data_IF_230965475828
#
_entry.id   IF_230965475828
#
_cell.length_a   1.000
_cell.length_b   1.000
_cell.length_c   1.000
_cell.angle_alpha   90.00
_cell.angle_beta   90.00
_cell.angle_gamma   90.00
#
_symmetry.space_group_name_H-M   'P 1'
#
loop_
_entity.id
_entity.type
_entity.pdbx_description
1 polymer ?
#
# COMPACT_ATOMS: atom_id res chain seq x y z
N UNK A 1 32.59 -1.61 11.88
CA UNK A 1 31.13 -1.33 12.55
C UNK A 1 30.83 -0.59 11.07
N UNK A 2 30.25 -0.79 10.58
CA UNK A 2 29.21 0.01 9.25
C UNK A 2 27.78 0.04 9.58
N UNK A 3 27.43 1.31 10.48
CA UNK A 3 26.65 1.21 10.33
C UNK A 3 25.86 1.59 9.47
N UNK A 4 24.73 0.48 8.75
CA UNK A 4 23.54 0.89 7.43
C UNK A 4 22.52 1.63 8.06
N UNK A 5 22.50 3.01 7.77
CA UNK A 5 21.41 3.79 7.60
C UNK A 5 20.39 3.65 7.13
N UNK A 6 19.25 2.76 7.63
CA UNK A 6 17.68 3.01 6.76
C UNK A 6 17.50 4.70 6.03
N UNK A 7 17.29 4.43 4.85
CA UNK A 7 16.87 5.35 3.55
C UNK A 7 15.98 5.26 3.54
N UNK A 8 14.91 5.81 4.19
CA UNK A 8 13.56 6.28 4.03
C UNK A 8 13.17 7.32 3.03
N UNK A 9 13.12 6.96 2.01
CA UNK A 9 13.02 7.91 0.57
C UNK A 9 11.21 7.98 1.10
N UNK A 10 11.06 9.43 2.00
CA UNK A 10 9.73 10.29 1.30
C UNK A 10 9.22 11.00 0.29
N UNK A 11 8.84 9.97 -0.80
CA UNK A 11 8.40 10.16 -1.96
C UNK A 11 6.95 11.33 -2.06
N UNK A 12 6.75 12.24 -2.45
CA UNK A 12 5.77 13.17 -2.37
C UNK A 12 4.62 12.21 -3.17
N UNK A 13 3.63 11.46 -3.10
CA UNK A 13 2.53 11.02 -3.67
C UNK A 13 1.83 11.60 -4.54
N UNK A 14 2.13 11.90 -5.90
CA UNK A 14 1.10 13.32 -6.39
C UNK A 14 0.56 11.60 -6.98
N UNK A 15 -1.04 11.93 -6.72
CA UNK A 15 -2.01 10.73 -7.52
C UNK A 15 -1.72 10.81 -8.92
N UNK A 16 -1.85 10.06 -9.60
CA UNK A 16 -1.93 9.58 -11.13
C UNK A 16 -3.30 9.33 -10.69
N UNK A 17 -4.18 10.45 -11.31
CA UNK A 17 -5.43 10.34 -11.62
C UNK A 17 -5.97 8.91 -12.53
N UNK A 18 -5.98 7.78 -12.24
CA UNK A 18 -6.55 6.83 -13.21
C UNK A 18 -7.47 7.57 -14.02
N UNK A 19 -7.72 7.13 -15.29
CA UNK A 19 -9.02 7.81 -16.32
C UNK A 19 -10.70 7.54 -15.41
N UNK A 20 -11.22 8.30 -15.24
CA UNK A 20 -12.51 8.51 -14.65
C UNK A 20 -13.24 7.44 -15.57
N UNK A 21 -13.63 6.17 -15.20
CA UNK A 21 -14.13 5.81 -16.28
C UNK A 21 -15.77 6.39 -15.80
N UNK A 22 -16.68 6.25 -16.21
CA UNK A 22 -18.29 6.85 -16.18
C UNK A 22 -18.59 5.53 -15.96
N UNK A 23 -19.68 5.61 -14.83
CA UNK A 23 -19.77 4.37 -14.30
C UNK A 23 -19.35 3.41 -13.81
N UNK A 24 -20.34 2.39 -13.25
CA UNK A 24 -19.38 1.20 -12.86
C UNK A 24 -19.60 -0.08 -14.13
N UNK A 25 -18.19 -0.99 -14.03
CA UNK A 25 -18.27 -1.62 -15.27
C UNK A 25 -19.34 -2.67 -14.95
N UNK A 26 -19.66 -3.40 -16.21
CA UNK A 26 -20.53 -4.28 -15.79
C UNK A 26 -20.18 -5.58 -15.36
N UNK A 27 -20.86 -6.24 -14.44
CA UNK A 27 -21.05 -7.22 -13.24
C UNK A 27 -19.97 -8.05 -14.67
N UNK A 28 -18.98 -9.08 -13.97
CA UNK A 28 -19.04 -10.28 -15.01
C UNK A 28 -20.26 -11.28 -15.17
N UNK A 29 -20.78 -11.86 -16.45
CA UNK A 29 -21.99 -12.52 -16.29
C UNK A 29 -21.83 -14.04 -15.27
N UNK A 30 -22.62 -13.60 -14.44
CA UNK A 30 -23.34 -14.58 -13.46
C UNK A 30 -22.56 -14.38 -11.65
N UNK A 31 -22.17 -12.69 -11.85
CA UNK A 31 -21.33 -12.26 -11.06
C UNK A 31 -22.69 -11.49 -9.92
N UNK A 32 -22.53 -12.15 -8.00
CA UNK A 32 -23.53 -11.96 -7.32
C UNK A 32 -23.05 -10.66 -6.69
N UNK A 33 -25.08 -9.78 -7.23
CA UNK A 33 -24.65 -8.17 -7.63
C UNK A 33 -24.71 -7.96 -5.37
N UNK A 34 -24.91 -8.66 -4.63
CA UNK A 34 -24.79 -8.46 -3.39
C UNK A 34 -23.00 -8.69 -2.86
N UNK A 35 -22.21 -9.04 -3.92
CA UNK A 35 -20.86 -9.22 -3.31
C UNK A 35 -20.16 -7.61 -3.47
N UNK A 36 -21.11 -6.62 -4.20
CA UNK A 36 -20.47 -5.38 -4.57
C UNK A 36 -20.61 -4.18 -3.21
N UNK A 37 -21.32 -5.01 -2.39
CA UNK A 37 -21.54 -3.90 -1.26
C UNK A 37 -20.25 -4.72 -0.12
N UNK A 38 -19.77 -5.39 -0.32
CA UNK A 38 -18.42 -6.11 0.40
C UNK A 38 -17.04 -6.09 -0.31
N UNK A 39 -17.27 -6.10 -1.20
CA UNK A 39 -16.28 -5.86 -2.27
C UNK A 39 -15.64 -4.04 -2.64
N UNK A 40 -14.14 -4.30 -2.40
CA UNK A 40 -13.60 -3.30 -3.15
C UNK A 40 -13.14 -3.32 -4.29
N UNK A 41 -13.90 -2.05 -5.07
CA UNK A 41 -13.51 -2.19 -6.20
C UNK A 41 -13.41 -0.54 -6.55
N UNK A 42 -12.98 -0.46 -8.18
CA UNK A 42 -12.33 0.79 -8.00
C UNK A 42 -13.66 1.72 -8.81
N UNK A 43 -15.13 1.55 -8.82
CA UNK A 43 -15.90 1.99 -8.67
C UNK A 43 -16.51 2.08 -7.73
N UNK A 44 -16.84 1.67 -6.22
CA UNK A 44 -17.01 2.14 -5.70
C UNK A 44 -16.69 2.04 -3.98
N UNK A 45 -14.72 1.40 -3.91
CA UNK A 45 -14.21 1.94 -3.43
C UNK A 45 -13.61 3.88 -2.78
N UNK A 46 -13.76 4.11 -1.77
CA UNK A 46 -13.42 5.34 -1.11
C UNK A 46 -12.14 5.70 -2.13
N UNK A 47 -11.53 7.12 -2.77
CA UNK A 47 -11.15 7.86 -3.30
C UNK A 47 -10.46 8.68 -1.91
N UNK A 48 -9.10 9.05 -1.99
CA UNK A 48 -8.42 9.92 -1.42
C UNK A 48 -8.38 10.95 -1.69
N UNK A 49 -8.86 11.72 -0.51
CA UNK A 49 -8.72 13.76 -0.82
C UNK A 49 -7.16 13.71 -1.04
N UNK A 50 -7.08 14.80 -1.87
CA UNK A 50 -6.16 15.37 -2.05
C UNK A 50 -5.79 16.26 -1.04
N UNK A 51 -4.67 16.38 0.22
CA UNK A 51 -4.06 16.95 1.42
C UNK A 51 -3.25 17.34 1.30
N UNK A 52 -2.89 18.15 2.17
CA UNK A 52 -1.36 18.98 2.26
C UNK A 52 -0.23 17.88 3.32
N UNK A 53 1.04 17.30 2.60
CA UNK A 53 1.87 16.19 3.20
C UNK A 53 1.93 16.69 4.40
N UNK A 54 1.81 16.07 5.21
CA UNK A 54 2.15 15.65 6.91
C UNK A 54 3.52 15.76 7.02
N UNK A 55 4.07 16.28 7.94
CA UNK A 55 5.53 16.90 8.03
C UNK A 55 5.89 15.04 8.84
N UNK A 56 6.67 14.65 8.46
CA UNK A 56 7.17 13.26 9.12
C UNK A 56 8.65 13.77 9.95
N UNK A 57 8.19 13.52 11.35
CA UNK A 57 9.89 13.55 12.30
C UNK A 57 10.34 12.42 12.41
N UNK A 58 11.98 12.55 12.41
CA UNK A 58 12.41 10.50 12.53
C UNK A 58 13.07 11.16 13.97
N UNK A 59 13.01 9.91 14.89
CA UNK A 59 12.26 8.57 14.46
C UNK A 59 11.00 8.44 14.26
N UNK A 60 10.76 7.64 13.39
CA UNK A 60 9.13 7.95 13.63
C UNK A 60 8.31 7.16 14.66
N UNK A 61 7.20 7.49 15.56
CA UNK A 61 6.42 7.23 16.18
C UNK A 61 5.33 6.91 16.24
N UNK A 62 5.35 5.61 16.87
CA UNK A 62 3.93 4.67 16.76
C UNK A 62 3.20 5.32 17.97
N UNK A 63 1.74 5.60 17.20
CA UNK A 63 0.75 5.85 18.49
C UNK A 63 -0.41 4.72 18.45
N UNK A 64 -0.70 5.04 19.71
CA UNK A 64 -2.22 3.52 20.11
C UNK A 64 -3.33 3.68 18.97
N UNK A 65 -3.35 2.39 18.38
CA UNK A 65 -4.58 2.35 17.58
C UNK A 65 -3.66 2.50 16.51
N UNK A 66 -3.03 2.63 15.94
CA UNK A 66 -2.33 3.09 14.52
C UNK A 66 -2.50 1.44 13.79
N UNK A 67 -2.95 1.94 12.19
CA UNK A 67 -3.06 0.97 11.29
C UNK A 67 -2.29 0.99 10.42
N UNK A 68 -1.13 0.23 10.49
CA UNK A 68 -0.26 0.07 9.42
C UNK A 68 0.03 -0.68 8.10
N UNK A 69 0.00 -0.28 7.01
CA UNK A 69 -0.31 -0.92 5.80
C UNK A 69 1.47 -1.18 5.40
N UNK A 70 1.25 -2.28 4.81
CA UNK A 70 2.61 -2.97 3.96
C UNK A 70 2.34 -2.70 2.48
N UNK A 71 3.15 -1.91 1.72
CA UNK A 71 3.11 -2.21 0.60
C UNK A 71 4.38 -2.44 -0.35
N UNK A 72 4.37 -2.92 -1.44
CA UNK A 72 5.45 -3.40 -2.54
C UNK A 72 5.39 -4.52 -3.36
N UNK A 73 6.35 -5.17 -3.19
CA UNK A 73 6.31 -6.22 -4.26
C UNK A 73 6.69 -7.70 -3.32
N UNK A 74 7.10 -8.43 -4.22
CA UNK A 74 7.54 -9.89 -3.46
C UNK A 74 7.97 -9.95 -2.22
N UNK A 75 8.63 -9.02 -1.90
CA UNK A 75 9.25 -9.05 -0.54
C UNK A 75 8.19 -9.36 0.69
N UNK A 76 8.00 -8.28 0.76
CA UNK A 76 6.70 -7.95 1.69
C UNK A 76 5.42 -8.81 1.28
N UNK A 77 5.10 -9.16 0.67
CA UNK A 77 3.92 -10.37 0.05
C UNK A 77 4.57 -11.83 0.60
N UNK A 78 5.92 -12.23 0.28
CA UNK A 78 6.18 -13.29 1.30
C UNK A 78 6.08 -13.14 2.71
N UNK A 79 6.33 -12.04 3.37
CA UNK A 79 6.83 -12.28 4.59
C UNK A 79 5.77 -11.96 5.79
N UNK A 80 4.69 -11.92 5.02
CA UNK A 80 3.22 -11.95 5.51
C UNK A 80 2.68 -13.46 6.10
N UNK A 81 3.49 -14.54 5.23
CA UNK A 81 3.41 -16.18 5.53
C UNK A 81 4.49 -16.20 6.79
N UNK A 82 4.87 -15.90 7.39
CA UNK A 82 6.05 -15.64 8.24
C UNK A 82 5.74 -14.94 10.13
N UNK A 83 4.80 -14.21 9.00
CA UNK A 83 4.44 -12.67 10.44
C UNK A 83 5.65 -12.16 11.49
N UNK A 84 6.67 -12.00 10.81
CA UNK A 84 7.49 -12.16 11.76
C UNK A 84 7.87 -10.57 11.82
N UNK A 85 7.13 -9.95 11.24
CA UNK A 85 7.62 -8.11 11.06
C UNK A 85 6.38 -7.64 11.94
N UNK A 86 5.08 -8.03 11.80
CA UNK A 86 4.18 -8.14 12.39
C UNK A 86 4.34 -8.45 14.17
N UNK A 87 5.01 -9.24 14.25
CA UNK A 87 5.48 -9.58 15.82
C UNK A 87 6.45 -9.15 16.45
N UNK A 88 6.87 -8.49 15.57
CA UNK A 88 8.03 -7.85 16.23
C UNK A 88 7.74 -6.48 16.74
N UNK A 89 7.11 -5.71 15.39
CA UNK A 89 6.35 -4.60 16.12
C UNK A 89 4.89 -5.08 17.48
N UNK A 90 4.63 -6.02 17.41
CA UNK A 90 3.44 -6.08 18.30
C UNK A 90 4.46 -5.96 19.78
N UNK A 91 5.46 -6.94 19.62
CA UNK A 91 6.11 -7.34 20.63
C UNK A 91 7.42 -6.19 21.24
N UNK A 92 7.02 -4.94 20.18
CA UNK A 92 8.42 -3.91 20.63
C UNK A 92 7.39 -2.62 21.31
N UNK A 93 5.91 -2.86 20.68
CA UNK A 93 4.78 -1.87 21.10
C UNK A 93 4.08 -2.41 21.51
N UNK A 94 3.72 -3.81 22.76
CA UNK A 94 2.65 -3.92 22.81
C UNK A 94 1.40 -3.35 23.73
N UNK A 95 1.45 -2.26 24.13
CA UNK A 95 0.37 -1.09 24.75
C UNK A 95 -0.08 -0.42 23.71
N UNK A 96 0.83 -0.38 21.97
CA UNK A 96 -0.30 0.62 21.09
C UNK A 96 -1.39 -0.25 20.46
N UNK A 97 -1.33 -1.70 20.88
CA UNK A 97 -2.73 -2.28 19.94
C UNK A 97 -2.53 -1.84 17.94
N UNK A 98 -1.48 -1.68 18.04
CA UNK A 98 -1.13 -1.63 16.38
C UNK A 98 -2.01 -2.68 15.57
N UNK A 99 -2.64 -2.30 14.67
CA UNK A 99 -3.57 -2.89 13.69
C UNK A 99 -2.69 -3.13 11.68
N UNK A 100 -2.27 -4.27 11.54
CA UNK A 100 -1.38 -4.38 10.06
C UNK A 100 -2.29 -5.03 8.57
N UNK A 101 -1.79 -4.46 7.63
CA UNK A 101 -2.71 -4.84 6.29
C UNK A 101 -1.54 -4.68 5.41
N UNK A 102 -1.72 -6.28 5.16
CA UNK A 102 -0.35 -6.20 3.83
C UNK A 102 -1.33 -6.29 2.53
N UNK A 103 -0.86 -4.96 1.64
CA UNK A 103 -1.24 -4.37 0.16
C UNK A 103 -0.31 -5.10 -0.57
N UNK A 104 0.67 -5.46 -0.16
CA UNK A 104 1.92 -6.02 -0.95
C UNK A 104 1.43 -7.47 -2.17
N UNK A 105 1.94 -7.21 -3.35
CA UNK A 105 1.43 -7.48 -4.55
C UNK A 105 2.90 -8.14 -5.28
N UNK A 106 2.78 -9.59 -5.41
CA UNK A 106 3.78 -9.93 -6.09
C UNK A 106 3.96 -9.39 -7.61
N UNK A 107 5.34 -9.12 -8.00
CA UNK A 107 6.29 -8.53 -9.35
C UNK A 107 5.34 -6.87 -9.82
N UNK A 108 4.48 -6.56 -8.38
CA UNK A 108 4.78 -4.98 -8.87
C UNK A 108 5.81 -3.92 -8.46
N UNK A 109 5.60 -3.02 -9.45
CA UNK A 109 6.54 -2.12 -9.46
C UNK A 109 5.84 -0.74 -8.89
N UNK A 110 6.66 0.37 -8.97
CA UNK A 110 6.40 1.72 -8.02
C UNK A 110 4.87 2.26 -9.40
N UNK A 111 5.30 2.27 -10.21
CA UNK A 111 4.73 3.05 -11.61
C UNK A 111 3.86 1.94 -12.67
N UNK A 112 3.81 0.20 -12.04
CA UNK A 112 3.51 -0.77 -12.91
C UNK A 112 2.85 -1.54 -11.83
N UNK A 113 1.22 -1.41 -11.96
CA UNK A 113 0.70 -2.48 -10.50
C UNK A 113 -0.50 -3.09 -11.37
N UNK A 114 -0.18 -4.19 -12.38
CA UNK A 114 -1.24 -4.99 -13.13
C UNK A 114 -2.43 -5.31 -12.38
N UNK A 115 -3.64 -4.97 -12.46
CA UNK A 115 -5.23 -5.42 -11.90
C UNK A 115 -6.10 -5.78 -13.10
N UNK A 116 -7.12 -7.28 -12.55
CA UNK A 116 -8.12 -7.14 -13.46
C UNK A 116 -9.00 -5.39 -13.45
N UNK A 117 -9.45 -5.37 -14.45
CA UNK A 117 -10.94 -4.74 -14.46
C UNK A 117 -11.34 -4.48 -13.35
N UNK A 118 -11.41 -2.89 -13.15
CA UNK A 118 -12.56 -2.59 -11.72
C UNK A 118 -11.75 -3.24 -10.74
N UNK A 119 -10.69 -3.72 -10.21
CA UNK A 119 -9.86 -3.60 -9.15
C UNK A 119 -9.94 -1.89 -8.76
N UNK A 120 -9.76 -2.09 -7.46
CA UNK A 120 -9.19 -0.95 -6.64
C UNK A 120 -7.94 -0.57 -6.51
N UNK A 121 -7.34 0.62 -6.37
CA UNK A 121 -5.66 1.07 -6.48
C UNK A 121 -5.52 1.12 -5.48
N UNK A 122 -4.11 0.88 -5.28
CA UNK A 122 -3.68 1.17 -3.93
C UNK A 122 -4.11 1.85 -3.15
N UNK A 123 -4.16 3.37 -4.22
CA UNK A 123 -4.71 4.41 -2.90
C UNK A 123 -5.93 4.14 -2.34
N UNK A 124 -6.96 3.62 -3.30
CA UNK A 124 -8.01 2.90 -2.88
C UNK A 124 -8.30 1.94 -1.53
N UNK A 125 -6.95 1.54 -1.87
CA UNK A 125 -7.33 0.25 -0.86
C UNK A 125 -6.79 0.63 0.89
N UNK A 126 -5.75 1.56 0.75
CA UNK A 126 -4.97 2.59 1.58
C UNK A 126 -6.11 3.02 2.25
N UNK A 127 -6.75 4.08 1.82
CA UNK A 127 -8.20 4.93 2.08
C UNK A 127 -9.45 4.04 2.81
N UNK A 128 -9.23 2.62 2.28
CA UNK A 128 -10.20 1.93 2.71
C UNK A 128 -10.18 1.20 4.27
N UNK A 129 -8.72 1.07 4.00
CA UNK A 129 -7.90 0.56 5.32
C UNK A 129 -7.86 1.54 6.65
N UNK A 130 -8.08 2.60 6.17
CA UNK A 130 -7.56 4.00 6.68
C UNK A 130 -5.85 3.67 7.07
N UNK A 131 -5.03 3.75 6.35
CA UNK A 131 -3.80 3.43 6.65
C UNK A 131 -3.33 4.76 7.00
N UNK A 132 -2.66 4.29 8.63
CA UNK A 132 -2.33 5.91 9.21
C UNK A 132 -0.42 5.74 9.21
N UNK A 133 0.15 4.76 8.92
CA UNK A 133 1.38 4.61 8.84
C UNK A 133 1.98 3.84 7.67
N UNK A 134 2.57 4.20 6.45
CA UNK A 134 2.89 2.90 5.73
C UNK A 134 4.35 2.25 5.51
N UNK A 135 4.70 1.16 5.17
CA UNK A 135 6.01 0.35 5.26
C UNK A 135 5.95 0.48 4.08
N UNK A 136 6.50 0.88 3.32
CA UNK A 136 6.97 0.68 0.96
C UNK A 136 8.00 -0.40 1.46
N UNK A 137 8.07 -1.57 0.21
CA UNK A 137 9.61 -2.09 -0.30
C UNK A 137 9.78 -1.93 -1.52
N UNK A 138 10.24 -1.41 -2.33
CA UNK A 138 10.29 -1.10 -3.70
C UNK A 138 11.51 -1.39 -4.28
N UNK A 139 11.68 -1.39 -5.53
CA UNK A 139 13.05 -1.66 -5.90
C UNK A 139 14.04 -2.77 -6.85
N UNK A 140 13.51 -3.63 -6.61
CA UNK A 140 13.89 -5.01 -6.56
C UNK A 140 13.45 -4.96 -8.25
N UNK A 141 12.17 -5.11 -8.44
CA UNK A 141 11.65 -5.23 -10.23
C UNK A 141 11.88 -3.88 -11.00
N UNK A 142 11.96 -3.15 -10.70
CA UNK A 142 12.52 -1.80 -11.11
C UNK A 142 14.45 -1.79 -11.48
N UNK A 143 14.91 -2.38 -10.90
CA UNK A 143 16.18 -2.83 -10.69
C UNK A 143 16.84 -3.36 -12.20
N UNK A 144 15.60 -3.95 -12.69
CA UNK A 144 16.03 -5.02 -14.06
C UNK A 144 15.74 -3.77 -15.50
N UNK A 145 15.24 -2.65 -14.67
CA UNK A 145 15.27 -1.71 -15.96
C UNK A 145 16.40 -0.75 -15.96
N UNK A 146 17.46 -0.93 -15.29
CA UNK A 146 18.95 -0.29 -15.35
C UNK A 146 18.57 0.99 -14.49
N UNK A 147 19.65 1.57 -13.85
CA UNK A 147 19.60 2.72 -12.91
C UNK A 147 18.72 4.26 -13.77
N UNK A 148 18.69 4.11 -14.74
CA UNK A 148 18.16 5.41 -15.62
C UNK A 148 16.61 5.21 -15.31
N UNK A 149 15.97 3.68 -15.47
CA UNK A 149 14.68 4.38 -14.77
C UNK A 149 14.21 4.19 -13.42
N UNK A 150 14.76 4.56 -12.55
CA UNK A 150 14.16 4.86 -11.26
C UNK A 150 14.36 6.22 -11.01
N UNK A 151 13.02 6.72 -10.95
CA UNK A 151 12.97 8.10 -10.93
C UNK A 151 14.10 8.84 -9.77
N UNK A 152 14.42 10.20 -9.68
CA UNK A 152 15.33 10.29 -8.63
C UNK A 152 14.19 11.32 -7.49
#
# INVERSE_FOLDING_TARGET
MHKLLPIIVSVPFAALAAPQQDGPPPLPAGADGSLLEHGIYASNAPVAKTTEPLKTALPLAFAKDNRIAFVGNTLLDRAQSEGHLETSLQQSFPALNLTFRNLAWPADELDLQPRPDNFASQAQHLTHTKADIIIAAWGFNESFRGTDAVPD
#
